data_IF_896821871403
#
_entry.id   IF_896821871403
#
_cell.length_a   1.000
_cell.length_b   1.000
_cell.length_c   1.000
_cell.angle_alpha   90.00
_cell.angle_beta   90.00
_cell.angle_gamma   90.00
#
_symmetry.space_group_name_H-M   'P 1'
#
loop_
_entity.id
_entity.type
_entity.pdbx_description
1 polymer ?
#
# COMPACT_ATOMS: atom_id res chain seq x y z
N UNK A 1 6.77 -15.67 -2.62
CA UNK A 1 5.78 -14.30 -3.38
C UNK A 1 5.34 -13.84 -2.26
N UNK A 2 5.93 -12.31 -1.85
CA UNK A 2 5.56 -11.33 -0.77
C UNK A 2 3.68 -11.08 -1.54
N UNK A 3 3.00 -10.95 -0.38
CA UNK A 3 1.65 -10.96 -0.72
C UNK A 3 1.17 -9.59 -0.26
N UNK A 4 0.90 -8.75 -1.59
CA UNK A 4 0.54 -7.15 -1.56
C UNK A 4 -0.69 -6.81 -1.19
N UNK A 5 -1.71 -5.92 -0.22
CA UNK A 5 -2.24 -5.60 -0.66
C UNK A 5 -2.28 -3.98 -1.05
N UNK A 6 -3.24 -3.36 -1.86
CA UNK A 6 -2.98 -2.16 -2.50
C UNK A 6 -4.83 -0.91 -1.52
N UNK A 7 -4.21 -0.34 -1.24
CA UNK A 7 -5.58 0.72 -0.55
C UNK A 7 -5.60 1.68 -1.86
N UNK A 8 -7.16 2.25 -1.72
CA UNK A 8 -7.09 3.73 -3.06
C UNK A 8 -7.40 3.03 -4.26
N UNK A 9 -7.47 1.58 -4.37
CA UNK A 9 -7.27 0.76 -5.50
C UNK A 9 -8.28 1.44 -6.81
N UNK A 10 -9.15 2.23 -6.32
CA UNK A 10 -10.00 2.93 -7.86
C UNK A 10 -9.41 4.39 -8.08
N UNK A 11 -7.89 4.55 -7.64
CA UNK A 11 -7.72 5.73 -7.95
C UNK A 11 -6.64 5.32 -8.94
N UNK A 12 -6.16 6.68 -9.75
CA UNK A 12 -4.88 6.65 -10.94
C UNK A 12 -3.60 5.85 -10.63
N UNK A 13 -3.38 6.30 -9.06
CA UNK A 13 -1.89 5.82 -8.49
C UNK A 13 -2.79 4.01 -8.16
N UNK A 14 -3.33 4.23 -7.15
CA UNK A 14 -3.73 2.67 -6.83
C UNK A 14 -3.72 1.67 -7.98
N UNK A 15 -4.54 2.36 -9.30
CA UNK A 15 -4.57 1.35 -10.27
C UNK A 15 -3.26 1.24 -11.02
N UNK A 16 -2.26 2.33 -10.68
CA UNK A 16 -1.00 1.60 -11.68
C UNK A 16 0.25 1.03 -11.18
N UNK A 17 -0.01 0.80 -9.70
CA UNK A 17 0.78 -0.09 -8.73
C UNK A 17 -0.21 -1.50 -9.09
N UNK A 18 -1.19 -1.51 -9.21
CA UNK A 18 -1.84 -2.82 -9.30
C UNK A 18 -1.26 -3.57 -10.80
N UNK A 19 -1.28 -2.79 -11.51
CA UNK A 19 -0.76 -3.12 -13.01
C UNK A 19 0.78 -3.17 -13.32
N UNK A 20 1.70 -2.27 -12.35
CA UNK A 20 2.79 -3.24 -12.50
C UNK A 20 3.05 -3.86 -10.93
N UNK A 21 2.45 -4.14 -10.29
CA UNK A 21 2.50 -5.71 -9.22
C UNK A 21 2.22 -6.48 -10.36
N UNK A 22 1.35 -6.62 -10.98
CA UNK A 22 1.59 -7.78 -12.17
C UNK A 22 1.72 -8.00 -13.11
N UNK A 23 3.09 -7.66 -13.62
CA UNK A 23 4.26 -7.11 -13.99
C UNK A 23 5.57 -7.26 -13.40
N UNK A 24 5.09 -7.94 -11.80
CA UNK A 24 6.67 -7.85 -10.90
C UNK A 24 6.82 -9.32 -10.50
N UNK A 25 8.01 -9.57 -10.94
CA UNK A 25 8.47 -11.12 -10.09
C UNK A 25 8.76 -10.37 -8.42
N UNK A 26 8.20 -11.96 -8.23
CA UNK A 26 8.40 -12.26 -6.25
C UNK A 26 7.25 -11.72 -5.43
N UNK A 27 6.47 -10.80 -5.94
CA UNK A 27 5.35 -10.05 -5.20
C UNK A 27 4.31 -10.27 -5.87
N UNK A 28 2.81 -10.20 -5.32
CA UNK A 28 1.54 -10.71 -6.18
C UNK A 28 0.52 -9.71 -5.47
N UNK A 29 -0.20 -9.41 -6.22
CA UNK A 29 -1.32 -9.01 -5.59
C UNK A 29 -2.56 -10.01 -4.78
N UNK A 30 -2.45 -9.59 -3.43
CA UNK A 30 -3.79 -10.45 -2.58
C UNK A 30 -5.01 -9.94 -2.22
N UNK A 31 -5.10 -8.35 -2.37
CA UNK A 31 -6.07 -7.98 -2.66
C UNK A 31 -5.77 -6.53 -3.02
N UNK A 32 -7.00 -5.58 -3.28
CA UNK A 32 -7.02 -4.54 -3.64
C UNK A 32 -8.03 -3.84 -2.46
N UNK A 33 -8.68 -2.86 -2.48
CA UNK A 33 -9.51 -2.35 -1.29
C UNK A 33 -9.20 -0.75 -1.57
N UNK A 34 -10.93 -0.29 -1.38
CA UNK A 34 -10.87 1.19 -1.34
C UNK A 34 -11.88 1.40 -0.47
N UNK A 35 -12.45 2.75 0.01
CA UNK A 35 -12.92 3.07 1.36
C UNK A 35 -14.36 2.73 1.24
N UNK A 36 -15.00 2.73 2.31
CA UNK A 36 -16.48 1.78 2.57
C UNK A 36 -17.53 2.87 1.22
N UNK A 37 -18.68 2.51 1.27
CA UNK A 37 -18.97 2.93 -0.04
C UNK A 37 -18.89 3.60 -1.57
N UNK A 38 -17.42 3.32 -1.66
CA UNK A 38 -16.81 3.49 -2.95
C UNK A 38 -17.43 2.87 -4.01
N UNK A 39 -17.75 3.68 -5.46
CA UNK A 39 -18.59 2.86 -6.33
C UNK A 39 -18.34 1.63 -7.03
N UNK A 40 -16.89 2.00 -6.96
CA UNK A 40 -15.59 0.68 -7.32
C UNK A 40 -15.27 -0.74 -6.59
N UNK A 41 -16.45 -0.70 -5.16
CA UNK A 41 -16.53 -2.06 -4.68
C UNK A 41 -17.06 -3.28 -5.40
N UNK A 42 -16.57 -4.07 -5.19
CA UNK A 42 -17.33 -5.33 -6.57
C UNK A 42 -16.78 -5.45 -7.50
N UNK A 43 -15.87 -4.47 -8.44
CA UNK A 43 -15.26 -4.21 -9.53
C UNK A 43 -13.78 -5.12 -9.80
N UNK A 44 -13.99 -5.97 -10.62
CA UNK A 44 -12.52 -6.80 -10.78
C UNK A 44 -11.63 -5.74 -11.34
N UNK A 45 -10.61 -5.59 -10.36
CA UNK A 45 -9.39 -4.70 -10.90
C UNK A 45 -8.75 -4.56 -12.03
N UNK A 46 -8.57 -5.92 -12.40
CA UNK A 46 -8.80 -6.23 -14.20
C UNK A 46 -9.47 -5.01 -14.94
N UNK A 47 -10.63 -5.05 -15.06
CA UNK A 47 -11.71 -4.64 -15.75
C UNK A 47 -11.05 -2.63 -15.52
N UNK A 48 -10.61 -2.54 -14.50
CA UNK A 48 -9.96 -0.62 -14.07
C UNK A 48 -8.38 -0.43 -14.49
N UNK A 49 -7.61 -1.93 -14.72
CA UNK A 49 -6.25 -1.55 -15.01
C UNK A 49 -6.01 -1.98 -16.87
N UNK A 50 -7.02 -2.44 -16.49
CA UNK A 50 -7.55 -2.67 -18.45
C UNK A 50 -6.62 -4.12 -19.17
N UNK A 51 -6.74 -5.22 -17.94
CA UNK A 51 -5.84 -6.69 -18.07
C UNK A 51 -6.49 -7.84 -18.38
N UNK A 52 -8.17 -7.33 -18.56
CA UNK A 52 -9.24 -8.62 -18.61
C UNK A 52 -9.35 -9.04 -16.88
N UNK A 53 -10.37 -9.99 -17.10
CA UNK A 53 -10.63 -10.55 -15.76
C UNK A 53 -9.49 -10.83 -14.69
N UNK A 54 -9.01 -10.38 -13.81
CA UNK A 54 -7.96 -11.46 -13.07
C UNK A 54 -8.42 -11.99 -11.34
N UNK A 55 -9.33 -12.00 -11.54
CA UNK A 55 -10.21 -12.77 -9.97
C UNK A 55 -10.26 -11.85 -8.83
N UNK A 56 -9.38 -10.91 -9.16
CA UNK A 56 -9.16 -9.94 -7.63
C UNK A 56 -10.34 -8.70 -7.74
N UNK A 57 -10.93 -8.75 -6.90
CA UNK A 57 -12.20 -7.86 -6.35
C UNK A 57 -12.45 -6.65 -5.31
N UNK A 58 -12.42 -5.33 -5.85
CA UNK A 58 -11.80 -4.54 -5.29
C UNK A 58 -12.93 -4.53 -3.61
N UNK A 59 -12.77 -4.35 -2.79
CA UNK A 59 -13.10 -4.70 -1.34
C UNK A 59 -13.01 -3.42 -0.38
N UNK A 60 -13.76 -3.20 0.47
CA UNK A 60 -13.96 -2.06 2.10
C UNK A 60 -13.20 -2.98 3.35
N UNK A 61 -13.28 -4.16 2.94
CA UNK A 61 -12.74 -4.90 4.56
C UNK A 61 -11.95 -5.36 4.69
N UNK A 62 -11.04 -4.61 5.31
CA UNK A 62 -9.74 -4.34 5.75
C UNK A 62 -9.39 -5.61 6.48
N UNK A 63 -10.24 -5.64 7.24
CA UNK A 63 -10.06 -6.86 8.51
C UNK A 63 -9.36 -8.20 7.36
N UNK A 64 -10.52 -8.25 6.80
CA UNK A 64 -10.70 -10.42 5.82
C UNK A 64 -9.37 -10.54 4.61
N UNK A 65 -9.34 -9.08 4.22
CA UNK A 65 -8.37 -8.28 3.00
C UNK A 65 -6.63 -8.49 3.45
N UNK A 66 -6.40 -8.10 4.99
CA UNK A 66 -5.22 -8.40 5.61
C UNK A 66 -4.85 -9.48 5.94
N UNK A 67 -5.68 -10.36 6.35
CA UNK A 67 -5.30 -11.87 7.02
C UNK A 67 -4.50 -12.29 6.29
N UNK A 68 -4.42 -12.09 4.81
CA UNK A 68 -2.99 -12.76 3.93
C UNK A 68 -2.44 -11.94 3.73
N UNK A 69 -2.06 -10.64 4.05
CA UNK A 69 -1.05 -9.55 3.82
C UNK A 69 0.28 -10.15 4.24
N UNK A 70 1.46 -9.80 3.31
CA UNK A 70 2.66 -9.60 4.14
C UNK A 70 2.70 -7.93 3.63
N UNK A 71 2.65 -7.17 3.12
CA UNK A 71 2.31 -5.74 2.89
C UNK A 71 1.32 -5.24 2.28
N UNK A 72 1.37 -4.00 3.35
CA UNK A 72 0.06 -3.23 2.90
C UNK A 72 0.85 -2.04 1.93
N UNK A 73 0.29 -1.74 0.87
CA UNK A 73 0.68 -0.49 -0.31
C UNK A 73 -0.68 0.83 0.01
N UNK A 74 -0.32 1.79 0.91
CA UNK A 74 -1.73 2.78 1.17
C UNK A 74 -1.21 4.11 0.66
N UNK A 75 -2.32 4.34 -0.19
CA UNK A 75 -2.26 5.48 -1.17
C UNK A 75 -3.37 6.51 -0.87
N UNK A 76 -4.28 6.36 0.36
CA UNK A 76 -5.47 7.13 0.46
C UNK A 76 -5.08 8.17 1.09
N UNK A 77 -5.05 9.22 0.33
CA UNK A 77 -4.96 10.74 0.80
C UNK A 77 -5.13 11.23 2.31
N UNK A 78 -4.75 11.91 2.94
CA UNK A 78 -4.51 12.18 4.60
C UNK A 78 -5.89 12.51 5.03
N UNK A 79 -6.69 12.59 4.22
CA UNK A 79 -8.34 12.88 4.68
C UNK A 79 -9.10 11.75 5.59
N UNK A 80 -8.47 10.59 5.60
CA UNK A 80 -8.36 9.51 6.05
C UNK A 80 -7.94 8.98 7.16
N UNK A 81 -7.71 9.81 8.03
CA UNK A 81 -7.13 9.54 9.61
C UNK A 81 -6.09 8.09 10.13
N UNK A 82 -5.27 8.35 8.88
CA UNK A 82 -4.46 7.04 8.80
C UNK A 82 -4.92 5.51 9.32
N UNK A 83 -6.26 5.51 9.13
CA UNK A 83 -6.75 4.31 9.31
C UNK A 83 -6.14 3.09 9.21
N UNK A 84 -5.79 2.64 7.66
CA UNK A 84 -4.65 1.46 7.49
C UNK A 84 -3.79 1.44 8.13
N UNK A 85 -3.01 2.33 8.43
CA UNK A 85 -1.56 2.45 9.47
C UNK A 85 -2.09 2.23 10.50
N UNK A 86 -3.20 2.48 11.37
CA UNK A 86 -3.29 1.81 12.23
C UNK A 86 -3.69 0.53 13.01
N UNK A 87 -4.43 0.32 11.48
CA UNK A 87 -4.93 -1.33 11.74
C UNK A 87 -3.55 -2.27 11.19
N UNK A 88 -2.74 -2.16 10.52
CA UNK A 88 -1.60 -2.77 10.03
C UNK A 88 -0.71 -2.68 11.56
N UNK A 89 -0.43 -1.37 12.10
CA UNK A 89 0.10 -1.73 13.52
C UNK A 89 -0.35 -2.88 14.33
N UNK A 90 -1.87 -2.99 14.76
CA UNK A 90 -2.17 -3.46 15.41
C UNK A 90 -2.12 -4.85 15.17
N UNK A 91 -1.81 -5.21 13.63
CA UNK A 91 -1.37 -6.94 12.99
C UNK A 91 -0.12 -6.79 13.20
N UNK A 92 1.00 -5.92 13.02
CA UNK A 92 2.34 -6.23 12.90
C UNK A 92 2.45 -6.26 11.32
N UNK A 93 1.91 -5.72 10.23
CA UNK A 93 1.54 -5.80 8.99
C UNK A 93 2.57 -4.85 8.80
N UNK A 94 3.80 -4.76 7.74
CA UNK A 94 4.70 -3.80 7.04
C UNK A 94 3.34 -2.87 5.90
N UNK A 95 3.87 -1.79 6.37
CA UNK A 95 3.49 -0.80 5.81
C UNK A 95 4.27 0.09 4.59
N UNK A 96 3.51 0.35 3.40
CA UNK A 96 4.24 1.34 2.24
C UNK A 96 3.43 2.74 2.81
N UNK A 97 3.63 3.25 2.79
CA UNK A 97 2.92 4.95 3.09
C UNK A 97 3.44 6.18 2.10
N UNK A 98 2.64 6.39 0.65
CA UNK A 98 2.80 7.12 -0.13
C UNK A 98 2.11 8.15 0.53
N UNK A 99 3.17 9.00 0.20
CA UNK A 99 2.33 10.71 0.39
C UNK A 99 3.39 12.18 -0.15
N UNK A 100 2.68 13.18 0.07
CA UNK A 100 2.77 14.03 -1.12
C UNK A 100 2.71 15.73 0.21
N UNK A 101 3.39 15.01 1.94
CA UNK A 101 3.47 15.36 2.67
C UNK A 101 2.52 14.76 3.95
N UNK A 102 3.03 14.76 5.18
CA UNK A 102 2.62 14.66 6.55
C UNK A 102 2.59 16.04 7.34
N UNK A 103 1.60 16.61 7.92
CA UNK A 103 1.61 17.31 9.00
C UNK A 103 2.45 16.78 10.52
N UNK A 104 2.53 17.55 11.24
CA UNK A 104 2.94 16.92 12.86
C UNK A 104 1.96 16.10 13.19
N UNK A 105 0.24 16.03 13.36
CA UNK A 105 -0.01 14.63 14.32
C UNK A 105 0.35 13.59 13.36
N UNK A 106 -0.23 13.62 11.92
CA UNK A 106 0.25 12.72 11.24
C UNK A 106 1.61 11.87 11.22
N UNK A 107 2.11 12.50 11.69
CA UNK A 107 4.06 12.21 11.77
C UNK A 107 4.27 11.51 12.95
N UNK A 108 3.37 12.06 14.00
CA UNK A 108 3.32 11.80 15.18
C UNK A 108 2.75 9.98 15.05
N UNK A 109 1.73 9.93 14.15
CA UNK A 109 0.43 8.95 14.40
C UNK A 109 1.42 7.77 13.29
N UNK A 110 2.34 8.08 12.56
CA UNK A 110 3.74 7.28 12.04
C UNK A 110 4.36 6.57 12.90
N UNK A 111 5.12 7.52 13.58
CA UNK A 111 6.31 7.24 14.84
C UNK A 111 6.00 6.35 15.62
N UNK A 112 4.13 6.78 16.16
CA UNK A 112 3.91 5.20 16.92
C UNK A 112 4.02 4.36 16.32
N UNK A 113 3.18 4.11 15.46
CA UNK A 113 2.60 2.90 14.98
C UNK A 113 4.08 2.53 14.45
N UNK A 114 5.00 2.99 14.04
CA UNK A 114 6.28 2.33 13.59
C UNK A 114 7.04 1.61 14.51
N UNK A 115 6.48 1.77 16.12
CA UNK A 115 7.00 0.73 17.14
C UNK A 115 6.22 -0.37 17.06
N UNK A 116 5.31 -0.58 16.47
CA UNK A 116 4.24 -2.04 16.08
C UNK A 116 4.56 -2.61 15.00
N UNK A 117 4.93 -1.94 14.20
CA UNK A 117 5.10 -2.48 12.63
C UNK A 117 6.07 -2.04 12.48
N UNK A 118 6.69 -2.45 10.57
CA UNK A 118 7.47 -1.60 9.72
C UNK A 118 6.59 -0.34 8.77
N UNK A 119 7.08 0.92 9.05
CA UNK A 119 6.63 1.35 8.07
C UNK A 119 7.58 2.20 7.39
N UNK A 120 7.56 2.32 6.24
CA UNK A 120 7.83 3.32 5.09
C UNK A 120 6.89 4.11 4.48
N UNK A 121 8.23 5.30 4.21
CA UNK A 121 7.56 6.36 4.13
C UNK A 121 8.05 6.74 2.31
N UNK A 122 7.35 6.59 1.18
CA UNK A 122 7.65 6.86 -0.16
C UNK A 122 7.00 7.97 -0.88
N UNK A 123 7.52 9.20 -0.94
CA UNK A 123 7.09 10.61 -1.64
C UNK A 123 6.82 10.78 -3.00
N UNK A 124 5.65 11.02 -2.86
CA UNK A 124 5.17 11.34 -4.13
C UNK A 124 5.72 12.39 -4.92
N UNK A 125 6.74 12.46 -5.94
CA UNK A 125 7.29 13.50 -6.52
C UNK A 125 6.64 13.90 -7.50
N UNK A 126 5.62 13.88 -8.60
CA UNK A 126 4.93 13.99 -9.45
C UNK A 126 4.86 12.94 -10.51
N UNK A 127 5.90 11.85 -10.42
CA UNK A 127 5.97 10.57 -11.27
C UNK A 127 5.10 9.88 -11.34
N UNK A 128 4.08 9.78 -11.61
CA UNK A 128 3.22 8.15 -10.89
C UNK A 128 3.73 7.39 -11.52
N UNK A 129 4.71 6.84 -12.48
CA UNK A 129 5.21 5.58 -12.62
C UNK A 129 6.73 5.36 -11.91
N UNK A 130 7.12 6.34 -11.76
CA UNK A 130 8.24 6.30 -10.82
C UNK A 130 7.88 5.77 -9.45
N UNK A 131 7.25 6.41 -8.40
CA UNK A 131 6.55 6.32 -7.64
C UNK A 131 5.87 5.12 -7.29
N UNK A 132 4.95 4.73 -8.30
CA UNK A 132 4.33 3.20 -8.50
C UNK A 132 5.54 2.21 -8.35
N UNK A 133 6.58 1.95 -9.38
CA UNK A 133 7.83 1.47 -9.05
C UNK A 133 8.49 1.55 -7.39
N UNK A 134 8.89 2.77 -7.15
CA UNK A 134 9.28 2.83 -5.87
C UNK A 134 8.62 2.32 -4.94
N UNK A 135 7.11 2.45 -4.33
CA UNK A 135 6.56 1.81 -3.74
C UNK A 135 6.41 0.21 -3.72
N UNK A 136 6.64 -0.59 -4.83
CA UNK A 136 6.88 -1.89 -5.35
C UNK A 136 8.19 -2.37 -4.55
N UNK A 137 9.21 -1.53 -4.93
CA UNK A 137 10.52 -2.15 -4.30
C UNK A 137 10.58 -1.99 -2.63
N UNK A 138 9.96 -0.49 -2.04
CA UNK A 138 9.43 -0.04 -0.83
C UNK A 138 8.60 -1.72 -0.12
N UNK A 139 8.05 -2.38 -0.94
CA UNK A 139 7.21 -2.76 -0.37
C UNK A 139 7.94 -4.12 0.13
N UNK A 140 8.80 -4.66 -1.54
CA UNK A 140 9.83 -6.24 -1.35
C UNK A 140 10.90 -5.77 -0.34
N UNK A 141 11.16 -4.65 0.05
CA UNK A 141 12.48 -4.24 1.28
C UNK A 141 11.97 -4.88 2.38
N UNK A 142 10.77 -3.55 2.55
CA UNK A 142 10.65 -3.51 3.94
C UNK A 142 9.81 -4.94 4.49
N UNK A 143 9.18 -6.06 4.61
CA UNK A 143 8.98 -7.00 4.88
C UNK A 143 10.31 -8.01 5.17
N UNK A 144 11.55 -7.31 5.15
CA UNK A 144 12.52 -8.38 5.58
C UNK A 144 13.32 -7.58 6.85
N UNK A 145 12.60 -6.50 7.30
CA UNK A 145 13.16 -5.51 8.28
C UNK A 145 12.79 -5.44 9.35
N UNK A 146 13.40 -5.05 10.41
CA UNK A 146 12.57 -4.66 11.74
C UNK A 146 11.59 -3.65 12.03
N UNK A 147 10.41 -3.83 13.16
CA UNK A 147 10.12 -2.33 13.63
C UNK A 147 10.48 -1.40 13.61
N UNK A 148 10.32 -0.82 12.65
CA UNK A 148 10.34 1.01 12.95
C UNK A 148 10.10 1.43 11.39
N UNK A 149 10.45 2.75 11.65
CA UNK A 149 9.88 3.62 10.55
C UNK A 149 11.70 3.89 9.16
N UNK A 150 11.00 3.76 7.86
CA UNK A 150 12.09 3.99 6.73
C UNK A 150 11.72 4.84 5.71
N UNK A 151 12.26 5.43 5.48
CA UNK A 151 12.27 6.15 4.29
C UNK A 151 13.23 5.46 2.84
N UNK A 152 13.30 5.83 1.66
CA UNK A 152 13.81 5.04 0.74
C UNK A 152 15.24 5.18 0.16
N UNK A 153 15.56 6.43 1.36
CA UNK A 153 17.41 6.70 1.55
C UNK A 153 17.75 4.85 2.18
N UNK A 154 16.92 4.37 2.94
CA UNK A 154 17.47 3.15 3.77
C UNK A 154 17.53 1.79 3.01
N UNK A 155 16.63 1.95 1.46
CA UNK A 155 16.78 0.92 0.50
C UNK A 155 18.00 1.17 -0.21
N UNK A 156 19.02 0.84 0.59
CA UNK A 156 20.12 -0.15 0.04
C UNK A 156 20.69 -0.89 -0.92
N UNK A 157 21.43 -0.36 -2.01
CA UNK A 157 21.94 -1.79 -3.29
C UNK A 157 20.61 -2.57 -3.69
N UNK A 158 19.80 -1.56 -4.45
CA UNK A 158 18.57 -2.33 -4.76
C UNK A 158 18.17 -1.66 -6.16
#
# INVERSE_FOLDING_TARGET
MIRAVVTGAGRLLGALILRHLFNSDGIEVAGAMEREGHPLVGTDIGEIIGMGRTGHIITDRFTMTAREADVIIDFIPHETDLKYLRMSAERNIPIVIGTSGLNHNELITVVQSSARTRCILVPHMGYDDIFAWAAIRAAKWIVHQKKGLYDLQDIRGV
#
